data_IF_705800550118
#
_entry.id   IF_705800550118
#
_cell.length_a   1.000
_cell.length_b   1.000
_cell.length_c   1.000
_cell.angle_alpha   90.00
_cell.angle_beta   90.00
_cell.angle_gamma   90.00
#
_symmetry.space_group_name_H-M   'P 1'
#
loop_
_entity.id
_entity.type
_entity.pdbx_description
1 polymer ?
2 non-polymer ?
3 non-polymer ?
4 non-polymer ?
5 water ?
#
# COMPACT_ATOMS: atom_id res chain seq x y z
N UNK A 1 13.97 -1.16 -13.18
CA UNK A 1 13.34 -0.81 -14.44
C UNK A 1 11.99 -1.50 -14.62
N UNK A 2 11.03 -0.74 -15.17
CA UNK A 2 9.65 -1.17 -15.21
C UNK A 2 9.51 -2.52 -15.93
N UNK A 3 10.20 -2.68 -17.05
CA UNK A 3 10.05 -3.87 -17.88
C UNK A 3 10.90 -5.04 -17.43
N UNK A 4 11.70 -4.87 -16.39
CA UNK A 4 12.65 -5.89 -15.96
C UNK A 4 12.70 -5.91 -14.42
N UNK A 5 11.55 -6.05 -13.80
CA UNK A 5 11.45 -6.01 -12.35
C UNK A 5 11.19 -7.41 -11.80
N UNK A 6 11.37 -7.53 -10.48
CA UNK A 6 10.90 -8.70 -9.77
C UNK A 6 9.39 -8.82 -9.89
N UNK A 7 8.91 -10.04 -9.71
CA UNK A 7 7.49 -10.36 -9.65
C UNK A 7 7.08 -10.58 -8.20
N UNK A 8 5.77 -10.67 -7.97
CA UNK A 8 5.31 -11.02 -6.64
C UNK A 8 5.77 -12.42 -6.25
N UNK A 9 5.78 -13.35 -7.21
CA UNK A 9 6.23 -14.70 -6.90
C UNK A 9 7.67 -14.70 -6.43
N UNK A 10 8.52 -13.84 -7.00
CA UNK A 10 9.89 -13.73 -6.52
C UNK A 10 9.96 -13.08 -5.16
N UNK A 11 9.04 -12.16 -4.86
CA UNK A 11 8.98 -11.58 -3.51
C UNK A 11 8.66 -12.67 -2.50
N UNK A 12 7.68 -13.53 -2.81
CA UNK A 12 7.36 -14.66 -1.93
C UNK A 12 8.60 -15.49 -1.66
N UNK A 13 9.35 -15.82 -2.72
CA UNK A 13 10.55 -16.62 -2.57
C UNK A 13 11.53 -15.98 -1.60
N UNK A 14 11.83 -14.70 -1.78
CA UNK A 14 12.81 -14.05 -0.92
C UNK A 14 12.32 -13.92 0.51
N UNK A 15 11.01 -13.72 0.72
CA UNK A 15 10.48 -13.74 2.08
C UNK A 15 10.60 -15.13 2.68
N UNK A 16 10.31 -16.17 1.89
CA UNK A 16 10.50 -17.53 2.39
C UNK A 16 11.94 -17.81 2.76
N UNK A 17 12.88 -17.32 1.96
CA UNK A 17 14.30 -17.53 2.27
C UNK A 17 14.70 -16.81 3.55
N UNK A 18 14.15 -15.61 3.77
CA UNK A 18 14.48 -14.87 4.99
C UNK A 18 13.98 -15.60 6.22
N UNK A 19 12.80 -16.23 6.13
CA UNK A 19 12.28 -16.98 7.27
C UNK A 19 13.10 -18.23 7.52
N UNK A 20 13.37 -18.99 6.47
CA UNK A 20 14.19 -20.18 6.59
C UNK A 20 15.54 -19.86 7.20
N UNK A 21 16.14 -18.75 6.80
CA UNK A 21 17.42 -18.36 7.38
C UNK A 21 17.28 -17.72 8.76
N UNK A 22 16.06 -17.53 9.26
CA UNK A 22 15.83 -16.92 10.56
C UNK A 22 16.50 -15.54 10.64
N UNK A 23 16.41 -14.78 9.55
CA UNK A 23 16.93 -13.42 9.48
C UNK A 23 15.89 -12.48 10.08
N UNK A 24 15.84 -12.46 11.41
CA UNK A 24 14.78 -11.75 12.11
C UNK A 24 15.22 -10.34 12.48
N UNK A 25 14.26 -9.41 12.46
CA UNK A 25 14.46 -8.02 12.86
C UNK A 25 13.35 -7.67 13.86
N UNK A 26 13.74 -7.17 15.02
CA UNK A 26 12.77 -6.95 16.10
C UNK A 26 12.01 -5.66 15.85
N UNK A 27 10.69 -5.76 15.80
CA UNK A 27 9.79 -4.63 15.57
C UNK A 27 9.83 -3.68 16.76
N UNK A 28 9.39 -2.44 16.53
CA UNK A 28 9.27 -1.48 17.63
C UNK A 28 8.36 -2.01 18.75
N UNK A 29 7.43 -2.90 18.44
CA UNK A 29 6.53 -3.48 19.46
C UNK A 29 7.12 -4.69 20.16
N UNK A 30 8.32 -5.12 19.77
CA UNK A 30 9.01 -6.22 20.41
C UNK A 30 8.93 -7.54 19.67
N UNK A 31 7.99 -7.69 18.73
CA UNK A 31 7.84 -8.97 18.06
C UNK A 31 8.84 -9.07 16.92
N UNK A 32 9.10 -10.30 16.46
CA UNK A 32 10.00 -10.50 15.35
C UNK A 32 9.32 -10.17 14.02
N UNK A 33 10.13 -9.71 13.06
CA UNK A 33 9.72 -9.57 11.67
C UNK A 33 10.78 -10.16 10.77
N UNK A 34 10.39 -10.49 9.54
CA UNK A 34 11.31 -10.73 8.44
C UNK A 34 11.03 -9.66 7.40
N UNK A 35 12.07 -9.28 6.64
CA UNK A 35 11.91 -8.18 5.71
C UNK A 35 12.65 -8.43 4.40
N UNK A 36 12.21 -7.71 3.38
CA UNK A 36 13.04 -7.36 2.23
C UNK A 36 13.32 -5.88 2.32
N UNK A 37 14.60 -5.50 2.28
CA UNK A 37 15.01 -4.09 2.36
C UNK A 37 15.19 -3.54 0.96
N UNK A 38 14.64 -2.36 0.70
CA UNK A 38 14.77 -1.77 -0.63
C UNK A 38 14.07 -2.59 -1.69
N UNK A 39 12.93 -3.20 -1.35
CA UNK A 39 12.18 -3.99 -2.30
C UNK A 39 11.75 -3.13 -3.49
N UNK A 40 11.76 -3.73 -4.67
CA UNK A 40 11.27 -3.08 -5.87
C UNK A 40 10.74 -4.17 -6.79
N UNK A 41 9.47 -4.11 -7.11
CA UNK A 41 8.85 -5.18 -7.89
C UNK A 41 7.59 -4.66 -8.56
N UNK A 42 7.23 -5.28 -9.66
CA UNK A 42 5.94 -5.00 -10.28
C UNK A 42 4.88 -5.79 -9.55
N UNK A 43 3.82 -5.10 -9.13
CA UNK A 43 2.70 -5.75 -8.46
C UNK A 43 1.86 -6.44 -9.53
N UNK A 44 2.34 -7.60 -9.97
CA UNK A 44 1.65 -8.38 -10.99
C UNK A 44 0.59 -9.30 -10.42
N UNK A 45 0.45 -9.35 -9.10
CA UNK A 45 -0.66 -10.00 -8.42
C UNK A 45 -1.16 -9.07 -7.33
N UNK A 46 -2.43 -9.19 -6.94
CA UNK A 46 -3.01 -8.25 -5.96
C UNK A 46 -2.80 -8.62 -4.50
N UNK A 47 -2.03 -9.67 -4.22
CA UNK A 47 -1.72 -10.06 -2.86
C UNK A 47 -0.40 -10.81 -2.88
N UNK A 48 0.21 -10.95 -1.71
CA UNK A 48 1.42 -11.74 -1.54
C UNK A 48 1.13 -13.01 -0.77
N UNK A 49 0.69 -12.87 0.48
CA UNK A 49 0.24 -13.97 1.30
C UNK A 49 -1.08 -13.58 1.95
N UNK A 50 -1.89 -14.58 2.29
CA UNK A 50 -3.09 -14.34 3.07
C UNK A 50 -4.36 -14.45 2.23
N UNK A 51 -5.48 -14.47 2.94
CA UNK A 51 -6.77 -14.59 2.32
C UNK A 51 -7.20 -13.27 1.69
N UNK A 52 -8.09 -13.37 0.71
CA UNK A 52 -8.76 -12.20 0.18
C UNK A 52 -9.69 -11.61 1.24
N UNK A 53 -9.93 -10.31 1.12
CA UNK A 53 -10.95 -9.68 1.94
C UNK A 53 -11.47 -8.46 1.18
N UNK A 54 -12.22 -8.73 0.11
CA UNK A 54 -12.87 -7.65 -0.61
C UNK A 54 -13.72 -6.79 0.31
N UNK A 55 -14.29 -7.39 1.37
CA UNK A 55 -15.21 -6.63 2.21
C UNK A 55 -14.48 -5.56 3.02
N UNK A 56 -13.32 -5.88 3.62
CA UNK A 56 -12.58 -4.82 4.28
C UNK A 56 -12.08 -3.79 3.28
N UNK A 57 -11.66 -4.23 2.09
CA UNK A 57 -11.16 -3.28 1.10
C UNK A 57 -12.24 -2.28 0.69
N UNK A 58 -13.49 -2.73 0.56
CA UNK A 58 -14.54 -1.77 0.22
C UNK A 58 -14.83 -0.82 1.38
N UNK A 59 -14.73 -1.31 2.62
CA UNK A 59 -14.89 -0.42 3.77
C UNK A 59 -13.78 0.62 3.79
N UNK A 60 -12.53 0.19 3.54
CA UNK A 60 -11.46 1.17 3.54
C UNK A 60 -11.64 2.19 2.43
N UNK A 61 -12.13 1.76 1.27
CA UNK A 61 -12.33 2.71 0.17
C UNK A 61 -13.35 3.77 0.56
N UNK A 62 -14.45 3.37 1.21
CA UNK A 62 -15.45 4.36 1.61
C UNK A 62 -14.87 5.31 2.65
N UNK A 63 -14.07 4.78 3.56
CA UNK A 63 -13.41 5.66 4.53
C UNK A 63 -12.50 6.66 3.82
N UNK A 64 -11.71 6.19 2.87
CA UNK A 64 -10.86 7.10 2.10
C UNK A 64 -11.71 8.15 1.36
N UNK A 65 -12.81 7.72 0.73
CA UNK A 65 -13.65 8.69 0.03
C UNK A 65 -14.19 9.75 0.97
N UNK A 66 -14.46 9.39 2.23
CA UNK A 66 -14.94 10.37 3.19
C UNK A 66 -13.87 11.38 3.58
N UNK A 67 -12.60 11.02 3.41
CA UNK A 67 -11.43 11.84 3.77
C UNK A 67 -11.33 12.05 5.28
N UNK A 68 -12.06 11.29 6.10
CA UNK A 68 -12.07 11.52 7.53
C UNK A 68 -10.76 11.07 8.16
N UNK A 69 -10.21 11.92 9.04
CA UNK A 69 -9.02 11.58 9.79
C UNK A 69 -9.33 10.80 11.08
N UNK A 70 -10.56 10.32 11.26
CA UNK A 70 -10.96 9.62 12.48
C UNK A 70 -11.33 8.17 12.18
N UNK A 71 -10.75 7.24 12.95
CA UNK A 71 -10.87 5.83 12.62
C UNK A 71 -12.28 5.29 12.85
N UNK A 72 -13.07 5.92 13.72
CA UNK A 72 -14.44 5.44 13.92
C UNK A 72 -15.26 5.59 12.65
N UNK A 73 -14.89 6.51 11.77
CA UNK A 73 -15.61 6.70 10.51
C UNK A 73 -15.37 5.58 9.50
N UNK A 74 -14.42 4.68 9.74
CA UNK A 74 -14.38 3.46 8.92
C UNK A 74 -15.72 2.72 9.08
N UNK A 75 -16.38 2.31 8.00
CA UNK A 75 -17.68 1.65 8.15
C UNK A 75 -17.64 0.45 9.07
N UNK A 76 -18.67 0.30 9.90
CA UNK A 76 -18.78 -0.88 10.74
C UNK A 76 -17.86 -0.80 11.94
N UNK A 77 -17.62 -1.95 12.56
CA UNK A 77 -16.70 -2.01 13.70
C UNK A 77 -15.26 -1.77 13.23
N UNK A 78 -14.67 -0.66 13.65
CA UNK A 78 -13.34 -0.29 13.15
C UNK A 78 -12.32 -1.34 13.58
N UNK A 79 -11.44 -1.78 12.69
CA UNK A 79 -10.47 -2.82 13.08
C UNK A 79 -9.61 -2.43 14.27
N UNK A 80 -9.19 -3.45 15.02
CA UNK A 80 -8.44 -3.21 16.24
C UNK A 80 -7.14 -2.44 15.96
N UNK A 81 -6.51 -2.71 14.81
CA UNK A 81 -5.24 -2.05 14.52
C UNK A 81 -5.44 -0.55 14.41
N UNK A 82 -6.55 -0.12 13.80
CA UNK A 82 -6.82 1.31 13.68
C UNK A 82 -7.17 1.92 15.04
N UNK A 83 -7.92 1.20 15.88
CA UNK A 83 -8.17 1.69 17.23
C UNK A 83 -6.89 1.84 18.03
N UNK A 84 -5.91 0.95 17.80
CA UNK A 84 -4.67 0.98 18.58
C UNK A 84 -3.77 2.15 18.20
N UNK A 85 -3.64 2.44 16.89
CA UNK A 85 -2.73 3.51 16.48
C UNK A 85 -3.36 4.90 16.54
N UNK A 86 -4.66 5.01 16.83
CA UNK A 86 -5.34 6.31 16.78
C UNK A 86 -4.98 7.15 18.01
N UNK A 87 -5.24 8.45 17.91
CA UNK A 87 -4.92 9.36 19.00
C UNK A 87 -5.95 9.22 20.12
N UNK A 88 -5.74 10.01 21.19
CA UNK A 88 -6.70 10.04 22.30
C UNK A 88 -8.10 10.46 21.86
N UNK A 89 -8.21 11.12 20.72
CA UNK A 89 -9.50 11.55 20.17
C UNK A 89 -9.93 10.70 18.99
N UNK A 90 -9.26 9.58 18.73
CA UNK A 90 -9.62 8.73 17.62
C UNK A 90 -9.06 9.16 16.28
N UNK A 91 -8.04 10.02 16.27
CA UNK A 91 -7.53 10.63 15.04
C UNK A 91 -6.29 9.88 14.54
N UNK A 92 -6.08 9.94 13.21
CA UNK A 92 -4.90 9.35 12.57
C UNK A 92 -4.36 10.33 11.54
N UNK A 93 -3.32 9.90 10.82
CA UNK A 93 -2.79 10.61 9.66
C UNK A 93 -3.09 9.92 8.34
N UNK A 94 -3.07 8.59 8.31
CA UNK A 94 -3.03 7.81 7.05
C UNK A 94 -4.41 7.52 6.48
N UNK A 95 -5.22 8.54 6.28
CA UNK A 95 -6.38 8.41 5.39
C UNK A 95 -5.88 8.83 4.00
N UNK A 96 -5.72 7.85 3.11
CA UNK A 96 -5.15 8.10 1.82
C UNK A 96 -6.10 8.88 0.91
N UNK A 97 -7.41 8.79 1.15
CA UNK A 97 -8.32 9.68 0.45
C UNK A 97 -8.14 11.13 0.87
N UNK A 98 -7.95 11.36 2.17
CA UNK A 98 -7.55 12.70 2.60
C UNK A 98 -6.28 13.12 1.88
N UNK A 99 -5.28 12.22 1.83
CA UNK A 99 -3.99 12.58 1.24
C UNK A 99 -4.13 13.07 -0.20
N UNK A 100 -4.96 12.40 -1.00
CA UNK A 100 -5.00 12.78 -2.42
C UNK A 100 -6.17 13.70 -2.78
N UNK A 101 -7.20 13.79 -1.93
CA UNK A 101 -8.38 14.57 -2.29
C UNK A 101 -8.64 15.78 -1.41
N UNK A 102 -8.03 15.88 -0.23
CA UNK A 102 -8.29 17.04 0.62
C UNK A 102 -7.56 18.27 0.12
N UNK A 103 -8.24 19.42 0.19
CA UNK A 103 -7.53 20.66 -0.11
C UNK A 103 -6.48 20.96 0.94
N UNK A 104 -6.62 20.40 2.15
CA UNK A 104 -5.62 20.60 3.20
C UNK A 104 -4.32 19.85 2.90
N UNK A 105 -4.32 18.90 1.98
CA UNK A 105 -3.05 18.32 1.52
C UNK A 105 -2.72 18.76 0.09
N UNK A 106 -3.27 19.90 -0.34
CA UNK A 106 -2.88 20.61 -1.56
C UNK A 106 -3.30 19.90 -2.85
N UNK A 107 -4.45 19.22 -2.80
CA UNK A 107 -5.17 18.77 -4.00
C UNK A 107 -4.29 17.88 -4.89
N UNK A 108 -3.71 16.84 -4.28
CA UNK A 108 -2.72 16.02 -4.98
C UNK A 108 -3.30 15.40 -6.25
N UNK A 109 -4.45 14.73 -6.11
CA UNK A 109 -5.05 14.07 -7.28
C UNK A 109 -5.35 15.08 -8.38
N UNK A 110 -6.03 16.18 -8.04
CA UNK A 110 -6.45 17.14 -9.06
C UNK A 110 -5.25 17.79 -9.75
N UNK A 111 -4.19 18.09 -9.00
CA UNK A 111 -3.03 18.74 -9.62
C UNK A 111 -2.27 17.78 -10.49
N UNK A 112 -2.15 16.53 -10.06
CA UNK A 112 -1.55 15.50 -10.92
C UNK A 112 -2.35 15.31 -12.20
N UNK A 113 -3.68 15.26 -12.08
CA UNK A 113 -4.54 15.17 -13.27
C UNK A 113 -4.34 16.36 -14.20
N UNK A 114 -4.26 17.56 -13.63
CA UNK A 114 -4.06 18.76 -14.45
C UNK A 114 -2.66 18.77 -15.09
N UNK A 115 -1.63 18.36 -14.36
CA UNK A 115 -0.29 18.31 -14.92
C UNK A 115 -0.21 17.37 -16.12
N UNK A 116 -0.74 16.14 -15.98
CA UNK A 116 -0.67 15.18 -17.06
C UNK A 116 -1.65 15.52 -18.18
N UNK A 117 -2.73 16.24 -17.86
CA UNK A 117 -3.63 16.68 -18.90
C UNK A 117 -3.01 17.71 -19.81
N UNK A 118 -2.16 18.58 -19.26
CA UNK A 118 -1.47 19.59 -20.07
C UNK A 118 -0.20 19.06 -20.70
N UNK A 119 0.51 18.14 -20.05
CA UNK A 119 1.71 17.55 -20.64
C UNK A 119 1.74 16.05 -20.36
N UNK A 120 1.23 15.23 -21.29
CA UNK A 120 1.23 13.77 -21.08
C UNK A 120 2.59 13.18 -20.78
N UNK A 121 3.68 13.76 -21.28
CA UNK A 121 5.00 13.19 -21.05
C UNK A 121 5.64 13.69 -19.77
N UNK A 122 4.94 14.50 -19.00
CA UNK A 122 5.51 15.13 -17.82
C UNK A 122 6.08 14.13 -16.82
N UNK A 123 7.19 14.53 -16.19
CA UNK A 123 7.74 13.83 -15.03
C UNK A 123 7.23 14.38 -13.70
N UNK A 124 6.39 15.41 -13.74
CA UNK A 124 5.89 16.08 -12.54
C UNK A 124 4.50 15.63 -12.14
N UNK A 125 4.04 14.50 -12.66
CA UNK A 125 2.74 13.97 -12.29
C UNK A 125 2.90 13.09 -11.07
N UNK A 126 2.55 13.60 -9.90
CA UNK A 126 2.87 12.90 -8.66
C UNK A 126 1.80 13.23 -7.63
N UNK A 127 1.52 12.28 -6.75
CA UNK A 127 0.66 12.53 -5.60
C UNK A 127 1.50 12.32 -4.34
N UNK A 128 1.60 13.37 -3.55
CA UNK A 128 2.55 13.42 -2.45
C UNK A 128 1.75 13.20 -1.18
N UNK A 129 1.95 12.03 -0.56
CA UNK A 129 1.17 11.61 0.60
C UNK A 129 1.78 12.12 1.90
N UNK A 130 3.08 11.88 2.10
CA UNK A 130 3.74 12.24 3.35
C UNK A 130 4.06 13.73 3.29
N UNK A 131 4.69 14.25 4.34
CA UNK A 131 4.96 15.69 4.44
C UNK A 131 6.11 15.88 5.41
N UNK A 132 6.92 16.92 5.23
CA UNK A 132 8.07 17.11 6.14
C UNK A 132 7.68 17.19 7.60
N UNK A 133 6.53 17.78 7.94
CA UNK A 133 6.12 17.88 9.34
C UNK A 133 5.73 16.54 9.95
N UNK A 134 5.71 15.47 9.16
CA UNK A 134 5.46 14.13 9.69
C UNK A 134 6.48 13.75 10.75
N UNK A 135 7.66 14.38 10.74
CA UNK A 135 8.65 14.10 11.78
C UNK A 135 8.11 14.40 13.18
N UNK A 136 7.13 15.29 13.27
CA UNK A 136 6.46 15.61 14.53
C UNK A 136 5.00 15.19 14.57
N UNK A 137 4.35 15.09 13.41
CA UNK A 137 2.92 14.78 13.38
C UNK A 137 2.61 13.31 13.63
N UNK A 138 3.60 12.41 13.48
CA UNK A 138 3.30 10.99 13.53
C UNK A 138 2.72 10.55 14.88
N UNK A 139 2.99 11.30 15.97
CA UNK A 139 2.43 10.94 17.27
C UNK A 139 1.62 12.07 17.89
N UNK A 140 0.96 12.89 17.07
CA UNK A 140 0.08 13.93 17.59
C UNK A 140 -1.01 13.35 18.47
N UNK A 141 -1.23 13.97 19.63
CA UNK A 141 -2.24 13.52 20.58
C UNK A 141 -2.11 12.03 20.92
N UNK A 142 -0.89 11.50 20.86
CA UNK A 142 -0.73 10.11 21.27
C UNK A 142 -1.00 9.08 20.19
N UNK A 143 -1.24 9.50 18.95
CA UNK A 143 -1.38 8.50 17.91
C UNK A 143 -0.02 7.86 17.61
N UNK A 144 -0.03 6.79 16.80
CA UNK A 144 1.24 6.17 16.37
C UNK A 144 1.06 5.84 14.90
N UNK A 145 1.25 6.86 14.04
CA UNK A 145 0.84 6.73 12.65
C UNK A 145 1.77 7.64 11.82
N UNK A 146 2.98 7.15 11.59
CA UNK A 146 3.92 7.79 10.68
C UNK A 146 3.56 7.35 9.25
N UNK A 147 3.22 8.31 8.39
CA UNK A 147 2.77 7.98 7.03
C UNK A 147 3.73 6.99 6.38
N UNK A 148 3.19 5.88 5.84
CA UNK A 148 4.05 4.87 5.20
C UNK A 148 4.14 5.02 3.70
N UNK A 149 3.09 5.46 3.03
CA UNK A 149 3.20 5.79 1.61
C UNK A 149 3.81 7.19 1.50
N UNK A 150 4.93 7.33 0.79
CA UNK A 150 5.58 8.63 0.63
C UNK A 150 5.01 9.39 -0.56
N UNK A 151 5.14 8.81 -1.75
CA UNK A 151 4.69 9.43 -3.00
C UNK A 151 4.21 8.34 -3.94
N UNK A 152 3.33 8.71 -4.88
CA UNK A 152 3.02 7.87 -6.02
C UNK A 152 3.12 8.73 -7.27
N UNK A 153 3.99 8.34 -8.18
CA UNK A 153 4.23 9.09 -9.41
C UNK A 153 3.58 8.38 -10.58
N UNK A 154 3.02 9.16 -11.49
CA UNK A 154 2.31 8.61 -12.65
C UNK A 154 3.01 9.03 -13.93
N UNK A 155 3.41 8.06 -14.74
CA UNK A 155 4.21 8.30 -15.94
C UNK A 155 3.53 7.63 -17.12
N UNK A 156 3.13 8.44 -18.10
CA UNK A 156 2.37 7.98 -19.25
C UNK A 156 3.35 7.72 -20.39
N UNK A 157 3.53 6.46 -20.77
CA UNK A 157 4.49 6.09 -21.81
C UNK A 157 3.85 5.05 -22.71
N UNK A 158 3.88 5.28 -24.02
CA UNK A 158 3.20 4.41 -24.98
C UNK A 158 1.73 4.25 -24.61
N UNK A 159 1.10 5.35 -24.23
CA UNK A 159 -0.31 5.44 -23.88
C UNK A 159 -0.71 4.50 -22.74
N UNK A 160 0.23 4.09 -21.89
CA UNK A 160 -0.09 3.35 -20.68
C UNK A 160 0.34 4.21 -19.49
N UNK A 161 -0.51 4.28 -18.47
CA UNK A 161 -0.18 5.06 -17.28
C UNK A 161 0.40 4.11 -16.24
N UNK A 162 1.68 4.31 -15.93
CA UNK A 162 2.39 3.54 -14.92
C UNK A 162 2.41 4.29 -13.60
N UNK A 163 2.26 3.56 -12.50
CA UNK A 163 2.31 4.15 -11.16
C UNK A 163 3.55 3.63 -10.46
N UNK A 164 4.40 4.54 -10.01
CA UNK A 164 5.58 4.22 -9.23
C UNK A 164 5.24 4.56 -7.78
N UNK A 165 4.98 3.53 -6.98
CA UNK A 165 4.56 3.69 -5.59
C UNK A 165 5.82 3.65 -4.73
N UNK A 166 6.04 4.70 -3.97
CA UNK A 166 7.21 4.77 -3.09
C UNK A 166 6.77 4.71 -1.64
N UNK A 167 7.05 3.59 -0.98
CA UNK A 167 6.57 3.35 0.37
C UNK A 167 7.74 3.19 1.33
N UNK A 168 7.58 3.79 2.50
CA UNK A 168 8.59 3.65 3.55
C UNK A 168 8.51 2.27 4.18
N UNK A 169 7.30 1.74 4.29
CA UNK A 169 7.05 0.62 5.19
C UNK A 169 5.76 -0.06 4.74
N UNK A 170 5.76 -1.39 4.64
CA UNK A 170 4.59 -2.08 4.12
C UNK A 170 4.53 -3.48 4.75
N UNK A 171 3.44 -3.72 5.46
CA UNK A 171 3.11 -5.06 5.93
C UNK A 171 2.72 -5.93 4.75
N UNK A 172 3.39 -7.06 4.60
CA UNK A 172 3.15 -7.93 3.44
C UNK A 172 1.73 -8.49 3.42
N UNK A 173 1.14 -8.78 4.59
CA UNK A 173 -0.07 -9.57 4.61
C UNK A 173 -1.32 -8.69 4.44
N UNK A 174 -1.55 -7.74 5.33
CA UNK A 174 -2.70 -6.86 5.15
C UNK A 174 -2.35 -5.61 4.36
N UNK A 175 -1.25 -4.95 4.73
CA UNK A 175 -0.89 -3.69 4.10
C UNK A 175 -0.82 -3.78 2.59
N UNK A 176 -0.08 -4.76 2.06
CA UNK A 176 0.11 -4.78 0.61
C UNK A 176 -1.21 -5.00 -0.11
N UNK A 177 -2.00 -5.97 0.36
CA UNK A 177 -3.26 -6.29 -0.31
C UNK A 177 -4.20 -5.08 -0.33
N UNK A 178 -4.37 -4.43 0.83
CA UNK A 178 -5.20 -3.24 0.90
C UNK A 178 -4.63 -2.11 0.06
N UNK A 179 -3.32 -1.86 0.21
CA UNK A 179 -2.71 -0.74 -0.50
C UNK A 179 -2.74 -0.99 -2.00
N UNK A 180 -2.49 -2.23 -2.42
CA UNK A 180 -2.58 -2.51 -3.85
C UNK A 180 -3.97 -2.20 -4.38
N UNK A 181 -5.00 -2.67 -3.67
CA UNK A 181 -6.37 -2.38 -4.09
C UNK A 181 -6.59 -0.89 -4.23
N UNK A 182 -6.06 -0.12 -3.29
CA UNK A 182 -6.23 1.34 -3.34
C UNK A 182 -5.46 1.96 -4.50
N UNK A 183 -4.20 1.56 -4.69
CA UNK A 183 -3.43 2.17 -5.77
C UNK A 183 -4.00 1.82 -7.14
N UNK A 184 -4.52 0.60 -7.30
CA UNK A 184 -5.14 0.22 -8.58
C UNK A 184 -6.41 1.03 -8.80
N UNK A 185 -7.17 1.27 -7.75
CA UNK A 185 -8.34 2.13 -7.82
C UNK A 185 -7.96 3.52 -8.33
N UNK A 186 -6.96 4.16 -7.70
CA UNK A 186 -6.58 5.52 -8.10
C UNK A 186 -6.08 5.54 -9.54
N UNK A 187 -5.25 4.56 -9.91
CA UNK A 187 -4.73 4.49 -11.28
C UNK A 187 -5.87 4.38 -12.28
N UNK A 188 -6.84 3.49 -12.03
CA UNK A 188 -7.94 3.34 -12.96
C UNK A 188 -8.77 4.61 -13.03
N UNK A 189 -8.90 5.31 -11.91
CA UNK A 189 -9.63 6.57 -11.91
C UNK A 189 -8.90 7.64 -12.72
N UNK A 190 -7.58 7.73 -12.56
CA UNK A 190 -6.80 8.70 -13.33
C UNK A 190 -6.85 8.40 -14.82
N UNK A 191 -6.74 7.12 -15.20
CA UNK A 191 -6.92 6.73 -16.60
C UNK A 191 -8.27 7.19 -17.11
N UNK A 192 -9.33 6.88 -16.36
CA UNK A 192 -10.69 7.23 -16.77
C UNK A 192 -10.87 8.74 -16.88
N UNK A 193 -10.39 9.47 -15.88
CA UNK A 193 -10.54 10.93 -15.88
C UNK A 193 -9.75 11.56 -17.02
N UNK A 194 -8.55 11.06 -17.33
CA UNK A 194 -7.81 11.61 -18.45
C UNK A 194 -8.51 11.27 -19.76
N UNK A 195 -8.94 10.02 -19.91
CA UNK A 195 -9.64 9.65 -21.14
C UNK A 195 -10.93 10.43 -21.29
N UNK A 196 -11.65 10.65 -20.19
CA UNK A 196 -12.87 11.43 -20.28
C UNK A 196 -12.58 12.88 -20.65
N UNK A 197 -11.39 13.38 -20.34
CA UNK A 197 -11.05 14.74 -20.71
C UNK A 197 -10.85 14.91 -22.20
N UNK A 198 -10.35 13.88 -22.89
CA UNK A 198 -10.12 13.97 -24.33
C UNK A 198 -10.11 12.57 -24.92
N UNK A 199 -11.05 12.30 -25.81
CA UNK A 199 -11.18 11.00 -26.46
C UNK A 199 -10.01 10.66 -27.39
N UNK A 200 -9.13 11.61 -27.71
CA UNK A 200 -7.95 11.26 -28.50
C UNK A 200 -6.90 10.54 -27.66
N UNK A 201 -6.95 10.67 -26.33
CA UNK A 201 -5.86 10.16 -25.50
C UNK A 201 -5.78 8.63 -25.55
N UNK A 202 -6.90 7.95 -25.29
CA UNK A 202 -7.00 6.50 -25.37
C UNK A 202 -5.94 5.81 -24.51
N UNK A 203 -5.77 6.30 -23.29
CA UNK A 203 -4.83 5.70 -22.35
C UNK A 203 -5.39 4.41 -21.76
N UNK A 204 -4.49 3.56 -21.28
CA UNK A 204 -4.85 2.36 -20.52
C UNK A 204 -3.99 2.31 -19.27
N UNK A 205 -4.44 1.54 -18.28
CA UNK A 205 -3.63 1.35 -17.09
C UNK A 205 -2.37 0.55 -17.44
N UNK A 206 -1.25 1.00 -16.93
CA UNK A 206 0.03 0.33 -17.09
C UNK A 206 0.35 -0.50 -15.86
N UNK A 207 1.63 -0.57 -15.55
CA UNK A 207 2.11 -1.34 -14.40
C UNK A 207 2.13 -0.50 -13.14
N UNK A 208 1.93 -1.16 -12.00
CA UNK A 208 2.11 -0.57 -10.68
C UNK A 208 3.41 -1.13 -10.13
N UNK A 209 4.39 -0.25 -9.95
CA UNK A 209 5.71 -0.65 -9.49
C UNK A 209 5.81 -0.28 -8.03
N UNK A 210 6.09 -1.27 -7.20
CA UNK A 210 6.06 -1.17 -5.75
C UNK A 210 7.49 -1.06 -5.24
N UNK A 211 7.81 0.06 -4.59
CA UNK A 211 9.14 0.30 -4.02
C UNK A 211 8.99 0.56 -2.53
N UNK A 212 9.60 -0.29 -1.70
CA UNK A 212 9.37 -0.28 -0.25
C UNK A 212 10.70 -0.28 0.49
N UNK A 213 10.86 0.65 1.42
CA UNK A 213 12.04 0.65 2.29
C UNK A 213 12.14 -0.66 3.07
N UNK A 214 11.10 -0.96 3.84
CA UNK A 214 11.02 -2.22 4.58
C UNK A 214 9.69 -2.87 4.24
N UNK A 215 9.74 -3.96 3.47
CA UNK A 215 8.58 -4.80 3.19
C UNK A 215 8.69 -6.01 4.12
N UNK A 216 7.75 -6.17 5.05
CA UNK A 216 7.97 -7.08 6.18
C UNK A 216 6.75 -7.94 6.51
N UNK A 217 7.01 -9.07 7.16
CA UNK A 217 5.99 -9.93 7.74
C UNK A 217 6.20 -9.94 9.24
N UNK A 218 5.12 -9.73 10.00
CA UNK A 218 5.16 -9.88 11.45
C UNK A 218 5.12 -11.35 11.85
N UNK A 219 5.69 -11.64 13.02
CA UNK A 219 5.76 -13.02 13.49
C UNK A 219 4.40 -13.70 13.54
N UNK A 220 3.32 -12.94 13.78
CA UNK A 220 1.99 -13.53 13.84
C UNK A 220 1.53 -14.07 12.49
N UNK A 221 2.25 -13.78 11.41
CA UNK A 221 1.94 -14.27 10.07
C UNK A 221 3.04 -15.16 9.49
N UNK A 222 4.05 -15.52 10.30
CA UNK A 222 5.08 -16.41 9.79
C UNK A 222 4.49 -17.72 9.29
N UNK A 223 3.37 -18.16 9.90
CA UNK A 223 2.76 -19.42 9.48
C UNK A 223 2.31 -19.37 8.02
N UNK A 224 1.87 -18.20 7.55
CA UNK A 224 1.52 -18.07 6.14
C UNK A 224 2.74 -18.25 5.24
N UNK A 225 3.88 -17.67 5.63
CA UNK A 225 5.08 -17.80 4.83
C UNK A 225 5.56 -19.25 4.85
N UNK A 226 5.56 -19.86 6.02
CA UNK A 226 6.03 -21.22 6.17
C UNK A 226 5.17 -22.19 5.37
N UNK A 227 3.84 -22.07 5.49
CA UNK A 227 2.97 -22.96 4.73
C UNK A 227 3.19 -22.82 3.22
N UNK A 228 3.34 -21.58 2.73
CA UNK A 228 3.60 -21.40 1.31
C UNK A 228 4.95 -22.01 0.92
N UNK A 229 5.98 -21.78 1.76
CA UNK A 229 7.30 -22.38 1.52
C UNK A 229 7.19 -23.89 1.28
N UNK A 230 6.35 -24.57 2.06
CA UNK A 230 6.26 -26.02 2.03
C UNK A 230 5.32 -26.55 0.95
N UNK A 231 4.31 -25.76 0.53
CA UNK A 231 3.26 -26.24 -0.36
C UNK A 231 3.01 -25.38 -1.59
N UNK A 232 3.42 -24.12 -1.61
CA UNK A 232 3.06 -23.25 -2.71
C UNK A 232 1.67 -22.65 -2.60
N UNK A 233 0.95 -22.94 -1.51
CA UNK A 233 -0.35 -22.34 -1.25
C UNK A 233 -0.15 -21.00 -0.56
N UNK A 234 -0.71 -19.93 -1.13
CA UNK A 234 -0.49 -18.60 -0.60
C UNK A 234 -1.37 -18.29 0.60
N UNK A 235 -2.27 -19.20 0.96
CA UNK A 235 -3.14 -19.00 2.11
C UNK A 235 -3.39 -20.32 2.81
N UNK A 236 -3.56 -20.24 4.13
CA UNK A 236 -4.11 -21.32 4.94
C UNK A 236 -4.75 -20.67 6.15
N UNK A 237 -5.84 -21.25 6.63
CA UNK A 237 -6.42 -20.76 7.87
C UNK A 237 -5.51 -21.09 9.03
N UNK A 238 -5.44 -20.18 10.00
CA UNK A 238 -4.63 -20.45 11.19
C UNK A 238 -5.04 -21.74 11.86
N UNK A 239 -6.34 -22.07 11.85
CA UNK A 239 -6.82 -23.31 12.44
C UNK A 239 -6.16 -24.53 11.77
N UNK A 240 -6.13 -24.54 10.44
CA UNK A 240 -5.66 -25.70 9.71
C UNK A 240 -4.14 -25.80 9.63
N UNK A 241 -3.41 -24.75 10.00
CA UNK A 241 -1.97 -24.74 9.83
C UNK A 241 -1.30 -25.73 10.79
N UNK A 242 -0.34 -26.49 10.25
CA UNK A 242 0.48 -27.42 11.01
C UNK A 242 1.95 -27.06 10.77
N UNK A 243 2.65 -26.70 11.83
CA UNK A 243 4.03 -26.27 11.71
C UNK A 243 4.53 -25.63 13.00
N UNK A 244 5.75 -25.09 12.90
CA UNK A 244 6.47 -24.59 14.07
C UNK A 244 6.13 -23.15 14.43
N UNK A 245 5.18 -22.52 13.74
CA UNK A 245 4.84 -21.12 13.99
C UNK A 245 3.40 -20.93 14.47
N UNK A 246 2.81 -21.96 15.08
CA UNK A 246 1.43 -21.89 15.55
C UNK A 246 1.18 -20.74 16.53
X LIG B 1 -13.63 3.15 17.13
X LIG C 1 1.46 -0.09 7.13
X LIG C 1 1.21 -0.73 5.83
X LIG C 1 0.59 0.01 4.87
X LIG C 1 0.27 1.26 5.15
X LIG C 1 0.48 1.93 6.40
X LIG C 1 1.10 1.20 7.38
X LIG C 1 1.53 -1.88 5.65
X LIG C 1 -0.34 1.92 4.13
X LIG C 1 2.12 -0.91 8.16
X LIG C 1 3.62 -0.94 7.84
X LIG C 1 4.10 -1.20 9.26
X LIG C 1 3.20 -0.31 10.12
X LIG C 1 1.96 -0.24 9.38
X LIG C 1 3.85 -2.50 9.62
X LIG C 1 3.84 1.09 10.36
X LIG C 1 4.75 0.92 11.33
X LIG C 1 6.17 1.93 11.21
X LIG C 1 6.83 1.43 9.93
X LIG C 1 5.67 3.35 11.19
X LIG C 1 6.85 1.47 12.48
X LIG D 1 0.93 -2.04 12.41
X LIG D 1 0.83 -0.70 12.75
X LIG D 1 0.13 0.24 12.07
X LIG D 1 -0.54 -0.23 10.94
X LIG D 1 -0.50 -1.55 10.53
X LIG D 1 0.26 -2.54 11.26
X LIG D 1 -1.26 0.73 10.23
X LIG D 1 -2.11 0.27 9.14
X LIG D 1 -1.47 -0.93 8.40
X LIG D 1 -1.18 -1.96 9.37
X LIG D 1 -2.39 -1.39 7.22
X LIG D 1 -3.80 -1.28 7.60
X LIG D 1 -4.54 -2.41 8.04
X LIG D 1 -3.88 -3.55 8.59
X LIG D 1 -4.64 -4.65 9.01
X LIG D 1 -6.05 -4.64 8.89
X LIG D 1 -6.68 -3.52 8.35
X LIG D 1 -5.94 -2.41 7.92
X LIG D 1 -6.84 -5.84 9.35
X LIG D 1 -7.83 -6.26 8.50
X LIG D 1 -8.72 -7.42 8.79
X LIG D 1 -8.82 -8.38 7.59
X LIG D 1 -8.86 -7.85 6.44
X LIG D 1 -8.87 -9.59 7.84
X LIG D 1 -10.12 -6.91 9.15
X LIG D 1 -10.14 -6.44 10.57
X LIG D 1 -11.58 -6.23 11.02
X LIG D 1 -12.47 -5.95 10.18
X LIG D 1 -11.79 -6.36 12.26
X LIG D 1 -6.61 -6.37 10.46
X LIG D 1 0.39 -3.73 11.01
X LIG D 1 1.51 -0.28 13.89
#
# INVERSE_FOLDING_TARGET
MISDSMTVEEIRLHLGLALKEKDFVVDKTGVKTIEIIGASFVADEPFIFGALNDEYIQRELEWYKSKSLFVKDIPGETPKIWQQVASSKGEINSNYGWAIWSEDNYAQYDMCLAELGQNPDSRRGIMIYTRPSMQFDYNKDGMSDFMSTNTVQYLIRDKKINAVVNMRSNDVVFGFRNNYAWQKYVLDKLVSDLNAGDSTRQYKAGSIIWNVGSLHVYSRHFYLVDHWWKTGETHISKKDYVGKYA
IOD I
DCM N1 C2 N3 C4 C5 C6 O2 N4 C1' C2' C3' C4' O4' O3' C5' O5' P O1P O2P O3P
THG N3 C2 N1 C8A C4A C4 N8 C7 C6 N5 C9 N10 C4' C3' C2' C1' C6' C5' C11 N CA C OX2 OX1 CB CG CD OE1 OE2 O11 O4 N2
#
